data_IF_399867023375
#
_entry.id   IF_399867023375
#
_cell.length_a   1.000
_cell.length_b   1.000
_cell.length_c   1.000
_cell.angle_alpha   90.00
_cell.angle_beta   90.00
_cell.angle_gamma   90.00
#
_symmetry.space_group_name_H-M   'P 1'
#
loop_
_entity.id
_entity.type
_entity.pdbx_description
1 polymer ?
#
# COMPACT_ATOMS: atom_id res chain seq x y z
N UNK A 1 -16.92 3.43 7.39
CA UNK A 1 -18.44 3.11 7.10
C UNK A 1 -18.90 2.72 5.63
N UNK A 2 -19.42 1.33 4.91
CA UNK A 2 -19.05 0.80 3.98
C UNK A 2 -20.69 1.43 3.71
N UNK A 3 -20.44 2.55 1.91
CA UNK A 3 -21.88 2.67 1.47
C UNK A 3 -21.81 1.31 0.61
N UNK A 4 -22.81 1.29 0.40
CA UNK A 4 -23.64 -0.16 -0.76
C UNK A 4 -24.62 1.03 -1.25
N UNK A 5 -24.36 0.93 -3.05
CA UNK A 5 -25.30 1.61 -3.84
C UNK A 5 -26.18 0.45 -3.83
N UNK A 6 -28.11 0.96 -4.54
CA UNK A 6 -28.96 0.29 -4.72
C UNK A 6 -28.47 -0.77 -5.82
N UNK A 7 -27.89 -1.16 -6.48
CA UNK A 7 -27.60 -2.40 -7.21
C UNK A 7 -26.54 -3.45 -6.53
N UNK A 8 -26.44 -3.31 -5.20
CA UNK A 8 -25.40 -4.35 -4.41
C UNK A 8 -24.09 -4.54 -4.36
N UNK A 9 -23.65 -3.07 -4.94
CA UNK A 9 -22.31 -2.47 -5.39
C UNK A 9 -22.14 -2.18 -4.21
N UNK A 10 -20.69 -2.52 -3.62
CA UNK A 10 -19.98 -1.82 -2.16
C UNK A 10 -19.46 -0.10 -3.38
N UNK A 11 -19.71 0.52 -3.34
CA UNK A 11 -19.24 1.61 -3.51
C UNK A 11 -18.34 2.28 -2.45
N UNK A 12 -18.12 2.01 -1.01
CA UNK A 12 -17.41 2.88 -0.14
C UNK A 12 -16.20 2.29 0.23
N UNK A 13 -15.78 1.55 -0.62
CA UNK A 13 -13.86 1.02 -0.84
C UNK A 13 -13.44 1.78 -2.11
N UNK A 14 -14.09 2.35 -2.95
CA UNK A 14 -13.36 2.30 -4.43
C UNK A 14 -12.12 2.66 -4.32
N UNK A 15 -11.31 4.02 -3.47
CA UNK A 15 -10.30 4.75 -4.11
C UNK A 15 -9.56 5.77 -2.65
N UNK A 16 -9.06 4.62 -1.47
CA UNK A 16 -8.69 5.39 -0.75
C UNK A 16 -7.02 5.17 -0.99
N UNK A 17 -6.39 4.44 -2.02
CA UNK A 17 -5.16 4.16 -2.99
C UNK A 17 -4.99 4.98 -4.30
N UNK A 18 -5.77 6.05 -4.05
CA UNK A 18 -5.66 6.81 -5.73
C UNK A 18 -4.16 7.94 -5.50
N UNK A 19 -3.87 7.75 -6.36
CA UNK A 19 -2.30 8.49 -6.46
C UNK A 19 -2.62 9.96 -5.81
N UNK A 20 -3.57 10.68 -5.82
CA UNK A 20 -3.97 12.06 -4.78
C UNK A 20 -3.80 11.45 -3.38
N UNK A 21 -4.75 10.19 -2.59
CA UNK A 21 -4.27 10.35 -1.04
C UNK A 21 -3.03 9.75 -0.99
N UNK A 22 -1.70 8.51 -2.08
CA UNK A 22 -1.00 8.59 -1.71
C UNK A 22 0.14 9.73 -1.65
N UNK A 23 -0.33 10.96 -2.54
CA UNK A 23 0.80 12.13 -2.61
C UNK A 23 0.07 12.70 -1.37
N UNK A 24 -0.46 12.63 -0.28
CA UNK A 24 -0.91 13.73 0.83
C UNK A 24 -0.49 12.61 2.17
N UNK A 25 0.78 11.92 2.02
CA UNK A 25 0.89 11.34 3.10
C UNK A 25 2.45 11.72 3.23
N UNK A 26 2.55 12.54 3.76
CA UNK A 26 3.78 13.41 4.44
C UNK A 26 4.69 12.85 5.66
N UNK A 27 5.93 13.26 5.39
CA UNK A 27 6.98 13.18 6.59
C UNK A 27 6.39 14.05 8.11
N UNK A 28 6.44 13.40 9.03
CA UNK A 28 5.59 13.58 10.34
C UNK A 28 4.36 13.45 10.67
N UNK A 29 3.43 13.08 9.62
CA UNK A 29 2.07 12.62 9.72
C UNK A 29 2.13 11.14 10.84
N UNK A 30 0.78 11.21 11.65
CA UNK A 30 1.23 9.89 12.43
C UNK A 30 0.67 8.51 11.61
N UNK A 31 1.19 7.90 11.94
CA UNK A 31 0.19 6.17 12.09
C UNK A 31 -0.92 6.11 11.66
N UNK A 32 -1.98 6.88 12.77
CA UNK A 32 -3.48 7.03 12.59
C UNK A 32 -3.79 7.61 11.48
N UNK A 33 -3.33 8.94 11.13
CA UNK A 33 -3.81 9.86 10.03
C UNK A 33 -3.60 9.08 9.01
N UNK A 34 -2.67 8.51 8.58
CA UNK A 34 -1.83 7.35 7.36
C UNK A 34 -3.04 6.54 7.27
N UNK A 35 -3.91 5.68 8.29
CA UNK A 35 -4.93 4.39 8.50
C UNK A 35 -5.77 5.03 8.11
N UNK A 36 -6.23 6.26 8.38
CA UNK A 36 -7.36 7.18 8.14
C UNK A 36 -7.60 7.49 6.65
N UNK A 37 -6.43 7.90 6.09
CA UNK A 37 -6.29 8.31 4.94
C UNK A 37 -6.23 6.94 3.75
N UNK A 38 -5.66 6.24 3.91
CA UNK A 38 -5.24 4.93 3.28
C UNK A 38 -6.05 3.98 3.40
N UNK A 39 -6.61 3.76 4.66
CA UNK A 39 -7.49 2.68 5.50
C UNK A 39 -6.62 1.31 5.43
N UNK A 40 -7.07 0.26 5.31
CA UNK A 40 -6.44 -0.89 5.83
C UNK A 40 -5.09 -1.63 4.96
N UNK A 41 -4.09 -1.10 5.98
CA UNK A 41 -3.12 -2.08 5.51
C UNK A 41 -3.04 -3.39 4.82
N UNK A 42 -1.86 -4.20 4.18
CA UNK A 42 -1.80 -5.12 3.96
C UNK A 42 -1.00 -6.11 5.17
N UNK A 43 0.12 -5.56 5.02
CA UNK A 43 1.13 -5.94 6.02
C UNK A 43 1.89 -4.83 6.47
N UNK A 44 2.32 -5.54 8.04
CA UNK A 44 3.22 -4.70 8.63
C UNK A 44 4.71 -5.11 8.66
N UNK A 45 5.57 -4.55 8.57
CA UNK A 45 7.06 -5.30 8.68
C UNK A 45 7.92 -4.55 9.53
N UNK A 46 7.94 -5.06 11.42
CA UNK A 46 9.34 -4.00 12.00
C UNK A 46 10.40 -4.57 12.05
N UNK A 47 11.10 -3.66 11.67
CA UNK A 47 12.71 -3.34 11.70
C UNK A 47 13.39 -3.14 12.85
N UNK A 48 13.35 -4.26 13.97
CA UNK A 48 13.85 -3.96 15.20
C UNK A 48 15.89 -3.25 15.52
N UNK A 49 16.47 -3.13 14.91
CA UNK A 49 17.65 -2.37 14.62
C UNK A 49 17.70 -1.40 14.36
N UNK A 50 16.73 -0.66 13.62
CA UNK A 50 16.28 0.57 12.99
C UNK A 50 15.38 1.23 13.90
N UNK A 51 14.13 0.78 14.60
CA UNK A 51 12.97 0.61 15.22
C UNK A 51 11.89 1.10 13.88
N UNK A 52 12.12 1.02 13.16
CA UNK A 52 11.50 1.31 12.14
C UNK A 52 10.06 0.16 11.58
N UNK A 53 8.66 1.04 11.87
CA UNK A 53 7.81 0.07 11.53
C UNK A 53 7.41 0.16 9.85
N UNK A 54 7.11 -0.86 8.90
CA UNK A 54 6.59 -0.59 7.90
C UNK A 54 5.19 -0.83 7.29
N UNK A 55 4.49 -0.16 6.72
CA UNK A 55 3.02 -0.86 6.43
C UNK A 55 2.98 -0.55 5.10
N UNK A 56 2.88 -1.73 4.15
CA UNK A 56 2.31 -1.62 3.00
C UNK A 56 0.89 -1.91 2.30
N UNK A 57 0.97 -1.41 1.49
CA UNK A 57 -0.60 -1.22 0.61
C UNK A 57 -0.55 -1.90 -0.79
N UNK A 58 -1.20 -2.54 -0.97
CA UNK A 58 -1.74 -2.64 -2.76
C UNK A 58 -2.26 -1.65 -3.69
N UNK A 59 -1.67 -1.05 -4.36
CA UNK A 59 -1.63 -0.63 -5.01
C UNK A 59 -1.96 -0.26 -6.74
N UNK A 60 -2.38 0.08 -7.62
CA UNK A 60 -2.37 0.10 -9.36
C UNK A 60 -1.08 0.05 -9.54
N UNK A 61 -0.87 -0.94 -10.46
CA UNK A 61 -0.01 -1.41 -11.09
C UNK A 61 0.63 -0.20 -11.81
N UNK A 62 1.95 0.18 -12.00
CA UNK A 62 2.07 1.44 -12.89
C UNK A 62 2.84 1.05 -13.85
N UNK A 63 3.25 -0.67 -14.08
CA UNK A 63 3.40 -1.40 -15.18
C UNK A 63 2.87 -2.16 -15.82
N UNK A 64 2.74 -2.49 -17.03
CA UNK A 64 1.95 -4.10 -17.31
C UNK A 64 2.93 -5.50 -17.37
N UNK A 65 4.34 -4.83 -17.09
CA UNK A 65 5.26 -6.09 -16.73
C UNK A 65 5.26 -6.41 -15.19
N UNK A 66 4.61 -5.35 -14.35
CA UNK A 66 4.66 -5.84 -12.76
C UNK A 66 3.58 -6.63 -12.61
N UNK A 67 3.34 -7.63 -11.22
CA UNK A 67 2.61 -8.25 -10.96
C UNK A 67 2.04 -7.69 -9.85
N UNK A 68 2.55 -6.76 -8.99
CA UNK A 68 2.01 -6.16 -8.02
C UNK A 68 2.79 -4.84 -7.67
N UNK A 69 2.18 -3.55 -7.50
CA UNK A 69 2.78 -2.37 -6.65
C UNK A 69 2.66 -2.13 -5.66
N UNK A 70 3.25 -2.14 -4.80
CA UNK A 70 3.01 -1.58 -3.37
C UNK A 70 3.76 -0.31 -3.02
N UNK A 71 3.06 0.36 -2.44
CA UNK A 71 3.23 1.69 -1.49
C UNK A 71 3.59 1.09 0.05
N UNK A 72 4.96 1.97 0.01
CA UNK A 72 5.13 1.44 1.45
C UNK A 72 5.53 2.62 2.81
N UNK A 73 4.76 2.95 3.33
CA UNK A 73 5.24 4.03 4.70
C UNK A 73 5.90 3.31 5.79
N UNK A 74 7.14 4.40 6.03
CA UNK A 74 7.72 3.74 7.38
C UNK A 74 7.24 4.72 8.06
N UNK A 75 7.70 4.18 9.36
CA UNK A 75 7.12 5.15 10.38
C UNK A 75 8.31 4.99 11.46
N UNK A 76 8.72 5.20 12.80
CA UNK A 76 9.56 5.72 13.45
C UNK A 76 8.74 6.55 14.71
N UNK A 77 8.69 6.03 15.62
CA UNK A 77 7.51 6.25 17.22
C UNK A 77 6.76 6.85 16.76
N UNK A 78 5.80 5.92 16.01
CA UNK A 78 4.40 6.10 15.06
C UNK A 78 3.89 7.44 14.31
N UNK A 79 5.42 7.63 13.53
CA UNK A 79 5.80 9.38 12.70
C UNK A 79 6.05 8.18 11.27
N UNK A 80 5.42 9.24 10.01
CA UNK A 80 5.99 9.09 8.60
C UNK A 80 7.44 9.78 8.48
N UNK A 81 8.33 8.76 8.39
CA UNK A 81 9.61 9.22 8.05
C UNK A 81 10.02 8.77 6.58
N UNK A 82 9.54 8.33 5.92
CA UNK A 82 9.54 8.50 4.53
C UNK A 82 8.62 7.05 3.77
N UNK A 83 8.10 7.59 2.39
CA UNK A 83 7.55 6.79 1.32
C UNK A 83 8.18 6.17 0.29
N UNK A 84 8.15 4.97 0.07
CA UNK A 84 8.71 4.45 -1.33
C UNK A 84 7.69 3.58 -1.72
N UNK A 85 7.83 3.05 -3.10
CA UNK A 85 7.52 1.92 -4.04
C UNK A 85 7.88 0.94 -4.17
N UNK A 86 7.20 -0.28 -3.77
CA UNK A 86 8.14 -2.08 -4.17
C UNK A 86 7.38 -2.29 -5.38
N UNK A 87 8.05 -2.93 -5.98
CA UNK A 87 6.96 -3.50 -7.45
C UNK A 87 7.90 -5.30 -7.10
N UNK A 88 6.68 -6.07 -7.46
CA UNK A 88 6.88 -7.24 -8.04
C UNK A 88 6.66 -7.33 -9.45
N UNK A 89 8.11 -8.41 -9.55
CA UNK A 89 8.07 -8.87 -11.22
C UNK A 89 7.47 -10.33 -11.66
N UNK A 90 7.42 -10.89 -12.55
CA UNK A 90 7.70 -12.20 -12.49
C UNK A 90 8.66 -12.67 -12.36
N UNK A 91 8.87 -13.62 -11.88
CA UNK A 91 10.12 -14.82 -11.60
C UNK A 91 10.17 -15.36 -13.38
N UNK A 92 11.24 -15.18 -13.90
CA UNK A 92 11.51 -15.83 -14.84
C UNK A 92 11.33 -16.73 -15.02
N UNK A 93 11.89 -17.69 -14.29
CA UNK A 93 11.38 -19.09 -14.28
C UNK A 93 10.05 -20.01 -14.06
N UNK A 94 8.94 -19.07 -13.92
CA UNK A 94 7.95 -19.65 -14.67
C UNK A 94 7.26 -19.85 -15.60
N UNK A 95 7.83 -19.21 -16.70
CA UNK A 95 8.14 -19.94 -17.87
C UNK A 95 8.94 -21.35 -18.27
N UNK A 96 9.29 -22.14 -17.34
CA UNK A 96 9.80 -23.08 -17.79
C UNK A 96 9.59 -24.41 -17.14
N UNK A 97 7.96 -24.44 -16.69
CA UNK A 97 7.32 -26.28 -16.27
C UNK A 97 6.03 -26.27 -16.97
N UNK A 98 6.18 -25.84 -18.42
CA UNK A 98 5.13 -26.51 -19.50
C UNK A 98 6.14 -26.90 -20.78
N UNK A 99 6.91 -28.16 -20.84
CA UNK A 99 6.96 -28.98 -21.83
C UNK A 99 7.60 -30.44 -21.18
#
# INVERSE_FOLDING_TARGET
>A
MIEVDTEGRIVGHHDALTRDNLQRVREGMTLEAVQRLLGQHRRVTRYRLSGEEVWDWNVENVDPGVIATYFNVHFVDHRVVRTSFSYEYPNANDGERAQ
#
